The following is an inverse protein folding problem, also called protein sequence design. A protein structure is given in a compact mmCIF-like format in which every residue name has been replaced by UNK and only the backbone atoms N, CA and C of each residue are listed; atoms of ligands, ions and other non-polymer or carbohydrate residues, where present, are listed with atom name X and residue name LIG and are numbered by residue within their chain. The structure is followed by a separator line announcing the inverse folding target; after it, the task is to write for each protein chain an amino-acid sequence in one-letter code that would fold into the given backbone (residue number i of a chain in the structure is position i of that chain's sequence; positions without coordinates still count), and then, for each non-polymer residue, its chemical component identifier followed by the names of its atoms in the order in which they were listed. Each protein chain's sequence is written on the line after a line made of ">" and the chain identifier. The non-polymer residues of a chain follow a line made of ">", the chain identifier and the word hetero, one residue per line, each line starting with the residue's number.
data_IF_856758962408
#
_entry.id   IF_856758962408
#
_cell.length_a   1.000
_cell.length_b   1.000
_cell.length_c   1.000
_cell.angle_alpha   90.00
_cell.angle_beta   90.00
_cell.angle_gamma   90.00
#
_symmetry.space_group_name_H-M   'P 1'
#
loop_
_entity.id
_entity.type
_entity.pdbx_description
1 polymer ?
#
# COMPACT_ATOMS: atom_id res chain seq x y z
N UNK A 1 19.77 74.75 -24.20
CA UNK A 1 17.86 74.45 -23.80
C UNK A 1 17.62 73.62 -24.83
N UNK A 2 16.90 72.53 -24.59
CA UNK A 2 15.60 71.78 -25.21
C UNK A 2 16.38 70.94 -26.67
N UNK A 3 15.87 69.89 -26.84
CA UNK A 3 15.31 68.46 -26.30
C UNK A 3 15.21 67.71 -27.49
N UNK A 4 16.07 66.32 -27.29
CA UNK A 4 15.03 64.77 -27.56
C UNK A 4 13.60 64.80 -28.73
N UNK A 5 13.84 63.95 -29.39
CA UNK A 5 14.55 62.34 -29.25
C UNK A 5 14.49 62.07 -30.76
N UNK A 6 15.32 60.68 -31.10
CA UNK A 6 15.56 59.48 -31.06
C UNK A 6 14.57 58.51 -31.59
N UNK A 7 14.37 58.35 -32.94
CA UNK A 7 13.57 57.53 -33.34
C UNK A 7 14.02 55.90 -33.64
N UNK A 8 13.72 54.65 -32.96
CA UNK A 8 14.24 53.59 -32.83
C UNK A 8 12.29 53.28 -32.89
N UNK A 9 12.10 52.36 -34.35
CA UNK A 9 11.30 51.90 -34.66
C UNK A 9 11.73 49.88 -34.57
N UNK A 10 11.19 49.07 -33.55
CA UNK A 10 12.02 47.90 -33.16
C UNK A 10 11.23 47.01 -34.22
N UNK A 11 11.97 45.94 -34.53
CA UNK A 11 11.14 44.99 -35.55
C UNK A 11 10.74 44.20 -34.27
N UNK A 12 9.51 44.08 -34.37
CA UNK A 12 8.83 42.94 -33.56
C UNK A 12 9.24 41.32 -33.95
N UNK A 13 10.06 40.92 -33.65
CA UNK A 13 10.16 39.15 -33.39
C UNK A 13 8.97 38.58 -32.66
N UNK A 14 7.91 37.95 -33.53
CA UNK A 14 6.95 36.84 -32.93
C UNK A 14 7.59 35.77 -32.49
N UNK A 15 8.34 35.77 -30.96
CA UNK A 15 8.54 34.50 -30.17
C UNK A 15 7.24 33.47 -29.97
N UNK A 16 6.75 32.66 -31.00
CA UNK A 16 5.82 31.71 -30.41
C UNK A 16 6.57 30.60 -29.50
N UNK A 17 6.36 31.24 -28.40
CA UNK A 17 5.68 29.67 -27.18
C UNK A 17 5.82 28.90 -27.65
N UNK A 18 5.60 28.06 -27.93
CA UNK A 18 4.78 26.70 -28.24
C UNK A 18 5.44 26.25 -26.18
N UNK A 19 3.94 26.36 -25.84
CA UNK A 19 3.72 25.73 -24.64
C UNK A 19 3.86 24.08 -25.06
N UNK A 20 4.65 23.70 -24.95
CA UNK A 20 4.34 22.13 -24.89
C UNK A 20 3.94 21.50 -23.80
N UNK A 21 2.52 21.70 -22.91
CA UNK A 21 1.70 21.45 -22.26
C UNK A 21 2.51 19.75 -22.38
N UNK A 22 3.38 19.81 -21.45
CA UNK A 22 4.25 18.43 -20.57
C UNK A 22 3.08 18.63 -19.32
N UNK A 23 1.82 17.95 -19.51
CA UNK A 23 0.77 17.68 -18.88
C UNK A 23 1.41 16.64 -17.42
N UNK A 24 1.85 17.38 -16.54
CA UNK A 24 2.88 17.14 -15.42
C UNK A 24 2.40 16.34 -14.76
N UNK A 25 2.55 15.18 -14.53
CA UNK A 25 2.08 14.31 -13.31
C UNK A 25 0.99 14.20 -12.63
N UNK A 26 -0.10 13.56 -13.51
CA UNK A 26 -1.68 12.23 -12.71
C UNK A 26 -1.41 11.27 -12.58
N UNK A 27 0.01 10.56 -12.61
CA UNK A 27 0.00 9.18 -12.52
C UNK A 27 0.32 8.49 -10.87
N UNK A 28 0.58 9.12 -10.09
CA UNK A 28 0.43 8.15 -9.01
C UNK A 28 -1.07 8.33 -8.64
N UNK A 29 -2.20 8.69 -9.22
CA UNK A 29 -3.47 8.89 -8.67
C UNK A 29 -3.88 7.15 -9.54
N UNK A 30 -3.44 7.49 -10.99
CA UNK A 30 -4.29 5.68 -11.67
C UNK A 30 -3.46 5.23 -11.41
N UNK A 31 -2.40 4.80 -11.05
CA UNK A 31 -1.75 3.43 -10.74
C UNK A 31 -2.22 3.19 -9.55
N UNK A 32 -2.22 4.24 -8.25
CA UNK A 32 -3.32 3.82 -7.32
C UNK A 32 -4.35 3.00 -7.36
N UNK A 33 -5.34 3.71 -8.32
CA UNK A 33 -6.27 3.43 -8.86
C UNK A 33 -6.90 1.88 -9.05
N UNK A 34 -5.77 1.74 -10.11
CA UNK A 34 -5.65 0.68 -10.57
C UNK A 34 -5.37 -0.36 -9.89
N UNK A 35 -4.26 -0.33 -8.81
CA UNK A 35 -3.86 -1.38 -7.60
C UNK A 35 -4.99 -1.38 -6.43
N UNK A 36 -6.03 -0.39 -6.48
CA UNK A 36 -7.17 -1.02 -5.21
C UNK A 36 -7.90 -1.31 -5.79
N UNK A 37 -8.39 -1.06 -7.67
CA UNK A 37 -9.52 -1.91 -8.39
C UNK A 37 -9.26 -3.58 -8.26
N UNK A 38 -7.84 -3.78 -8.31
CA UNK A 38 -7.13 -5.03 -8.17
C UNK A 38 -7.27 -5.54 -6.71
N UNK A 39 -6.67 -5.01 -5.80
CA UNK A 39 -6.95 -5.20 -4.72
C UNK A 39 -7.29 -4.66 -3.62
N UNK A 40 -8.94 -4.73 -3.64
CA UNK A 40 -9.75 -4.52 -3.54
C UNK A 40 -9.53 -4.56 -1.29
N UNK A 41 -9.75 -3.83 -0.78
CA UNK A 41 -9.56 -3.20 0.69
C UNK A 41 -10.75 -3.98 1.58
N UNK A 42 -10.19 -4.84 2.08
CA UNK A 42 -11.27 -5.73 3.07
C UNK A 42 -12.09 -4.65 4.34
N UNK A 43 -13.33 -4.78 4.67
CA UNK A 43 -14.03 -4.38 6.11
C UNK A 43 -13.54 -5.58 7.49
N UNK A 44 -13.29 -5.02 8.27
CA UNK A 44 -13.20 -5.76 9.61
C UNK A 44 -14.03 -5.20 10.49
N UNK A 45 -14.59 -6.01 11.29
CA UNK A 45 -15.98 -5.76 12.30
C UNK A 45 -14.76 -5.44 13.96
N UNK A 46 -14.94 -4.38 14.27
CA UNK A 46 -14.20 -4.20 15.82
C UNK A 46 -15.07 -3.44 17.16
N UNK A 47 -16.56 -3.89 16.47
CA UNK A 47 -17.19 -3.39 17.62
C UNK A 47 -17.35 -4.43 18.42
N UNK A 48 -17.82 -5.72 18.10
CA UNK A 48 -18.49 -6.68 18.33
C UNK A 48 -16.95 -7.54 18.95
N UNK A 49 -17.33 -7.99 20.78
CA UNK A 49 -16.44 -8.50 21.58
C UNK A 49 -16.14 -10.03 21.14
N UNK A 50 -17.35 -10.82 20.62
CA UNK A 50 -16.72 -12.14 20.26
C UNK A 50 -16.66 -12.42 19.09
N UNK A 51 -16.10 -11.24 17.96
CA UNK A 51 -16.08 -11.24 17.25
C UNK A 51 -14.85 -10.41 16.82
N UNK A 52 -13.86 -9.46 17.40
CA UNK A 52 -13.25 -8.61 17.85
C UNK A 52 -12.26 -8.81 16.27
N UNK A 53 -12.18 -7.96 15.01
CA UNK A 53 -11.07 -8.47 14.20
C UNK A 53 -11.41 -9.63 13.24
N UNK A 54 -12.40 -10.14 13.09
CA UNK A 54 -13.04 -10.76 12.04
C UNK A 54 -13.62 -10.13 10.79
N UNK A 55 -12.76 -10.68 9.65
CA UNK A 55 -13.13 -9.85 8.19
C UNK A 55 -14.54 -10.04 8.39
N UNK A 56 -15.36 -9.14 7.74
CA UNK A 56 -16.88 -9.14 7.62
C UNK A 56 -16.73 -9.01 5.97
N UNK A 57 -15.81 -8.41 5.05
CA UNK A 57 -16.01 -8.16 3.96
C UNK A 57 -14.64 -8.40 3.63
N UNK A 58 -13.85 -9.57 2.98
CA UNK A 58 -13.00 -9.78 2.76
C UNK A 58 -12.00 -8.92 1.70
N UNK A 59 -12.82 -8.08 0.97
CA UNK A 59 -12.00 -7.41 -0.54
C UNK A 59 -11.09 -8.84 -1.53
N UNK A 60 -10.13 -8.20 -1.87
CA UNK A 60 -9.36 -9.21 -2.10
C UNK A 60 -8.56 -10.28 -1.28
N UNK A 61 -8.85 -11.97 -1.09
CA UNK A 61 -7.67 -12.52 -0.26
C UNK A 61 -6.69 -13.04 -1.02
N UNK A 62 -5.52 -12.90 -0.15
CA UNK A 62 -4.18 -13.54 -0.34
C UNK A 62 -3.79 -14.40 -0.12
N UNK A 63 -2.64 -15.06 -0.69
CA UNK A 63 -2.32 -16.39 -0.19
C UNK A 63 -0.67 -15.57 -0.08
N UNK A 64 -0.10 -16.51 1.33
CA UNK A 64 1.47 -16.01 1.54
C UNK A 64 2.18 -17.39 0.66
N UNK A 65 2.57 -17.26 -0.09
CA UNK A 65 3.42 -18.01 -0.81
C UNK A 65 4.91 -18.63 -0.70
N UNK A 66 5.59 -18.06 0.17
CA UNK A 66 7.18 -17.92 0.16
C UNK A 66 7.40 -17.45 1.82
N UNK A 67 8.18 -18.89 2.77
CA UNK A 67 8.71 -18.57 3.62
C UNK A 67 7.38 -18.31 5.24
N UNK A 68 8.45 -17.84 6.20
CA UNK A 68 7.28 -17.31 7.39
C UNK A 68 7.53 -15.94 7.48
N UNK A 69 6.56 -15.74 7.30
CA UNK A 69 6.13 -13.93 7.71
C UNK A 69 6.04 -13.30 8.73
N UNK A 70 6.51 -12.49 9.86
CA UNK A 70 6.48 -11.93 10.99
C UNK A 70 5.30 -10.97 11.06
N UNK A 71 4.51 -11.07 11.88
CA UNK A 71 2.66 -10.48 12.01
C UNK A 71 3.18 -10.60 13.80
N UNK A 72 1.97 -9.25 13.56
CA UNK A 72 2.05 -7.92 15.01
C UNK A 72 0.64 -9.07 15.07
N UNK A 73 0.50 -9.22 16.58
CA UNK A 73 -0.93 -9.16 17.04
C UNK A 73 -1.75 -7.93 16.71
N UNK A 74 -2.99 -8.55 15.69
CA UNK A 74 -3.88 -7.14 16.24
C UNK A 74 -4.36 -7.00 17.43
N UNK A 75 -4.23 -5.45 17.70
CA UNK A 75 -4.46 -4.84 18.38
C UNK A 75 -5.80 -3.73 18.49
N UNK A 76 -6.52 -3.28 19.45
CA UNK A 76 -7.76 -2.26 19.70
C UNK A 76 -7.17 -1.70 20.71
N UNK A 77 -7.55 -0.12 20.51
CA UNK A 77 -7.93 0.75 21.86
C UNK A 77 -9.08 0.92 21.85
N UNK A 78 -9.72 1.41 23.45
CA UNK A 78 -11.23 1.96 23.44
C UNK A 78 -11.04 2.90 24.56
N UNK A 79 -11.22 3.88 24.38
CA UNK A 79 -11.11 5.20 25.00
C UNK A 79 -12.13 5.39 26.51
N UNK A 80 -13.30 4.86 26.44
CA UNK A 80 -14.06 4.30 27.30
C UNK A 80 -15.10 3.14 27.01
N UNK A 81 -15.43 2.59 27.58
CA UNK A 81 -16.73 0.98 27.34
C UNK A 81 -17.97 1.66 26.15
N UNK A 82 -18.28 2.68 25.91
CA UNK A 82 -19.35 3.11 24.98
C UNK A 82 -18.49 3.94 23.88
N UNK A 83 -17.49 4.32 24.13
CA UNK A 83 -16.77 4.59 22.50
C UNK A 83 -16.26 3.44 21.20
N UNK A 84 -16.18 3.87 20.29
CA UNK A 84 -15.53 2.94 19.34
C UNK A 84 -14.38 2.61 19.50
N UNK A 85 -14.46 1.09 19.24
CA UNK A 85 -13.00 0.83 19.00
C UNK A 85 -12.39 1.38 17.61
N UNK A 86 -11.15 1.29 17.92
CA UNK A 86 -10.03 1.61 16.56
C UNK A 86 -9.20 0.72 17.19
N UNK A 87 -8.45 0.13 15.67
CA UNK A 87 -7.61 -0.83 15.34
C UNK A 87 -5.75 0.25 15.33
N UNK A 88 -5.13 -0.38 16.52
CA UNK A 88 -4.22 -0.01 16.68
C UNK A 88 -3.25 -0.18 14.89
N UNK A 89 -2.53 0.52 14.24
CA UNK A 89 -2.13 0.41 12.73
C UNK A 89 -0.59 0.15 13.17
N UNK A 90 -0.15 -1.35 13.91
CA UNK A 90 0.57 -1.87 14.34
C UNK A 90 0.85 -2.94 13.96
N UNK A 91 1.98 -3.11 12.72
CA UNK A 91 2.35 -4.39 11.45
C UNK A 91 3.62 -4.73 11.93
N UNK A 92 3.93 -5.85 11.66
CA UNK A 92 5.38 -5.79 11.55
C UNK A 92 5.68 -5.85 9.96
N UNK A 93 6.66 -5.23 9.86
CA UNK A 93 7.48 -4.73 8.38
C UNK A 93 8.27 -5.62 8.16
N UNK A 94 7.92 -6.32 6.41
CA UNK A 94 9.03 -6.62 5.54
C UNK A 94 8.87 -6.14 4.70
N UNK A 95 10.13 -5.85 4.28
CA UNK A 95 10.98 -4.87 2.82
C UNK A 95 11.10 -5.99 2.29
N UNK A 96 10.80 -6.12 0.90
CA UNK A 96 10.85 -6.83 -0.25
C UNK A 96 11.52 -6.52 -1.55
N UNK A 97 12.53 -6.29 -1.94
CA UNK A 97 12.71 -6.65 -3.09
C UNK A 97 13.12 -7.49 -4.18
N UNK A 98 12.76 -7.81 -5.85
CA UNK A 98 12.44 -8.76 -6.36
C UNK A 98 11.86 -10.25 -5.66
N UNK A 99 12.65 -11.05 -5.62
CA UNK A 99 11.82 -11.96 -4.60
C UNK A 99 12.62 -12.30 -3.07
N UNK A 100 13.54 -11.11 -2.61
CA UNK A 100 14.50 -11.31 -1.57
C UNK A 100 13.77 -10.49 -0.60
N UNK A 101 13.72 -11.14 0.45
CA UNK A 101 13.73 -10.51 1.98
C UNK A 101 14.87 -9.09 2.17
N UNK A 102 14.42 -8.32 1.91
CA UNK A 102 15.52 -7.20 2.28
C UNK A 102 15.81 -6.60 3.75
N UNK A 103 14.64 -6.67 4.26
CA UNK A 103 14.69 -6.59 6.25
C UNK A 103 13.28 -7.10 6.68
N UNK A 104 12.97 -7.57 7.95
CA UNK A 104 12.20 -7.99 8.76
C UNK A 104 12.15 -7.19 10.03
N UNK A 105 10.66 -6.99 10.17
CA UNK A 105 10.85 -6.16 11.45
C UNK A 105 9.93 -7.90 12.44
N UNK A 106 10.69 -8.06 13.92
CA UNK A 106 10.40 -8.76 14.46
C UNK A 106 8.73 -8.56 14.92
N UNK A 107 8.14 -9.77 14.24
CA UNK A 107 6.71 -10.01 14.63
C UNK A 107 6.82 -10.55 16.27
N UNK A 108 4.75 -10.57 16.91
CA UNK A 108 5.04 -11.41 17.82
C UNK A 108 5.12 -12.72 17.75
N UNK A 109 4.49 -13.36 16.35
CA UNK A 109 4.45 -14.81 15.47
C UNK A 109 5.01 -14.84 14.26
N UNK A 110 4.87 -15.99 13.45
CA UNK A 110 5.13 -16.21 12.07
C UNK A 110 3.93 -17.14 11.46
N UNK A 111 3.84 -15.93 10.49
CA UNK A 111 2.57 -16.40 9.70
C UNK A 111 3.30 -17.85 8.63
N UNK A 112 2.74 -18.85 8.72
CA UNK A 112 3.27 -19.62 8.02
C UNK A 112 2.89 -19.55 6.19
N UNK A 113 3.33 -20.39 5.06
CA UNK A 113 3.07 -20.17 4.13
C UNK A 113 1.34 -21.11 3.70
N UNK A 114 0.72 -20.53 3.01
CA UNK A 114 -0.99 -21.15 2.60
C UNK A 114 -1.53 -20.09 3.71
N UNK A 115 -1.19 -19.29 4.72
CA UNK A 115 -1.73 -18.02 5.01
C UNK A 115 -2.50 -17.40 4.56
N UNK A 116 -4.12 -16.66 4.97
CA UNK A 116 -4.64 -16.19 4.05
C UNK A 116 -4.49 -14.77 4.82
N UNK A 117 -3.95 -13.77 3.84
CA UNK A 117 -4.50 -12.54 4.22
C UNK A 117 -5.33 -11.79 3.76
N UNK A 118 -5.81 -10.87 4.16
CA UNK A 118 -6.54 -9.61 2.94
C UNK A 118 -5.98 -8.15 3.46
N UNK A 119 -6.39 -7.54 2.49
CA UNK A 119 -5.90 -6.02 2.02
C UNK A 119 -6.40 -4.98 3.24
N UNK A 120 -5.99 -4.73 3.96
CA UNK A 120 -6.59 -3.30 4.82
C UNK A 120 -6.44 -1.94 3.41
N UNK A 121 -5.42 -1.68 3.48
CA UNK A 121 -4.93 -0.73 3.41
C UNK A 121 -3.69 -1.23 1.69
N UNK A 122 -3.42 -0.27 1.19
CA UNK A 122 -2.76 0.08 -0.03
C UNK A 122 -2.21 1.83 -0.09
N UNK A 123 -0.88 2.18 -0.19
CA UNK A 123 0.01 2.98 -0.36
C UNK A 123 1.21 2.81 -1.49
N UNK A 124 0.90 3.84 -2.32
CA UNK A 124 2.26 3.71 -3.60
C UNK A 124 2.90 5.42 -3.18
N UNK A 125 4.12 4.92 -3.15
CA UNK A 125 5.44 6.29 -2.59
C UNK A 125 6.44 6.12 -4.18
N UNK A 126 6.96 7.08 -4.10
CA UNK A 126 7.79 7.65 -5.29
C UNK A 126 8.82 5.89 -5.78
N UNK A 127 9.14 5.34 -5.08
CA UNK A 127 9.86 3.92 -4.86
C UNK A 127 9.24 2.65 -4.29
N UNK A 128 7.90 2.85 -3.76
CA UNK A 128 7.98 1.21 -3.70
C UNK A 128 6.54 1.46 -3.59
N UNK A 129 5.45 0.07 -3.16
CA UNK A 129 4.03 0.08 -3.17
C UNK A 129 3.83 -0.91 -1.67
N UNK A 130 3.07 -0.31 -0.56
CA UNK A 130 2.98 -0.92 0.43
C UNK A 130 1.46 -1.62 0.90
N UNK A 131 1.84 -2.79 0.86
CA UNK A 131 0.48 -3.63 1.33
C UNK A 131 -0.19 -3.65 3.11
N UNK A 132 -0.96 -3.36 3.55
CA UNK A 132 -1.46 -3.09 4.82
C UNK A 132 -1.80 -4.08 4.99
N UNK A 133 -2.00 -5.43 5.69
CA UNK A 133 -2.66 -6.81 5.20
C UNK A 133 -3.20 -6.93 6.84
N UNK A 134 -4.19 -7.74 6.99
CA UNK A 134 -4.63 -8.49 8.53
C UNK A 134 -4.97 -9.70 8.10
N UNK A 135 -4.72 -11.25 8.76
CA UNK A 135 -5.26 -12.61 8.48
C UNK A 135 -6.67 -12.69 8.74
N UNK A 136 -7.19 -13.33 6.97
CA UNK A 136 -8.38 -14.01 6.78
C UNK A 136 -9.19 -14.03 8.04
N UNK A 137 -8.42 -15.36 8.40
CA UNK A 137 -8.33 -16.47 9.55
C UNK A 137 -7.80 -15.71 10.92
N UNK A 138 -8.30 -16.05 12.04
CA UNK A 138 -7.31 -16.33 12.95
C UNK A 138 -6.17 -17.46 12.82
N UNK A 139 -5.45 -17.52 13.55
CA UNK A 139 -3.92 -18.37 13.11
C UNK A 139 -3.94 -18.61 14.29
N UNK A 140 -3.77 -20.18 14.65
CA UNK A 140 -3.59 -21.17 15.75
C UNK A 140 -2.29 -20.94 16.37
N UNK A 141 -1.68 -20.37 17.32
CA UNK A 141 -0.61 -20.28 18.03
C UNK A 141 -0.21 -21.94 18.75
N UNK A 142 1.08 -21.92 19.01
CA UNK A 142 1.51 -22.52 19.94
C UNK A 142 1.13 -22.86 21.30
N UNK A 143 0.63 -21.52 21.97
CA UNK A 143 0.17 -21.31 23.02
C UNK A 143 -1.31 -22.20 23.02
N UNK A 144 -2.05 -22.32 22.41
CA UNK A 144 -3.29 -22.85 22.21
C UNK A 144 -4.23 -22.05 21.22
N UNK A 145 -3.73 -20.80 21.78
CA UNK A 145 -4.42 -19.39 21.51
C UNK A 145 -5.09 -19.08 19.64
N UNK A 146 -6.00 -18.66 19.40
CA UNK A 146 -5.88 -18.30 17.93
C UNK A 146 -5.86 -17.06 17.73
N UNK A 147 -5.19 -16.11 17.13
CA UNK A 147 -5.04 -14.76 16.95
C UNK A 147 -5.13 -14.33 15.31
N UNK A 148 -5.36 -12.69 14.99
CA UNK A 148 -5.23 -12.33 14.01
C UNK A 148 -3.93 -11.64 14.12
N UNK A 149 -3.30 -11.93 12.90
CA UNK A 149 -1.81 -11.07 12.60
C UNK A 149 -2.04 -10.03 11.44
N UNK A 150 -1.04 -9.17 11.78
CA UNK A 150 -1.01 -7.55 11.33
C UNK A 150 0.52 -8.12 10.49
N UNK A 151 0.09 -7.84 9.16
CA UNK A 151 1.80 -7.80 8.34
C UNK A 151 1.59 -6.48 7.34
N UNK A 152 2.80 -5.78 7.65
CA UNK A 152 3.07 -4.35 6.69
C UNK A 152 4.18 -4.93 5.17
N UNK A 153 3.51 -5.33 3.96
CA UNK A 153 4.02 -5.57 2.91
C UNK A 153 4.99 -4.11 1.88
N UNK A 154 5.90 -4.31 2.12
CA UNK A 154 6.50 -3.18 1.34
C UNK A 154 7.62 -3.47 0.33
N UNK A 155 6.81 -3.28 -0.86
CA UNK A 155 7.49 -3.96 -2.40
C UNK A 155 8.51 -2.72 -3.04
N UNK A 156 9.75 -2.61 -2.50
CA UNK A 156 10.95 -1.94 -3.19
C UNK A 156 10.50 -2.35 -4.61
N UNK A 157 10.44 -1.01 -5.79
CA UNK A 157 10.60 -1.06 -7.06
C UNK A 157 10.95 0.05 -7.42
N UNK A 158 11.84 -0.47 -8.97
CA UNK A 158 12.06 0.72 -9.98
C UNK A 158 11.45 1.89 -9.86
N UNK A 159 12.07 2.86 -9.65
CA UNK A 159 11.04 4.57 -9.84
C UNK A 159 10.63 4.19 -11.15
N UNK A 160 11.13 4.14 -12.18
CA UNK A 160 10.71 4.31 -13.57
C UNK A 160 9.59 3.02 -13.87
N UNK A 161 9.74 1.85 -13.08
CA UNK A 161 7.94 1.25 -13.41
C UNK A 161 6.79 1.95 -12.35
N UNK A 162 6.75 2.59 -11.27
CA UNK A 162 5.95 3.59 -10.65
C UNK A 162 5.55 4.98 -11.52
N UNK A 163 6.71 5.42 -12.07
CA UNK A 163 6.26 6.53 -12.80
C UNK A 163 5.61 6.41 -14.22
N UNK A 164 5.67 5.35 -15.22
CA UNK A 164 5.17 4.73 -15.73
C UNK A 164 3.99 4.04 -15.98
N UNK A 165 3.21 3.92 -14.60
CA UNK A 165 2.21 3.71 -14.40
C UNK A 165 1.64 2.06 -14.39
N UNK A 166 2.91 1.47 -14.11
CA UNK A 166 2.69 0.00 -14.99
C UNK A 166 2.39 -0.64 -13.84
N UNK A 167 0.63 -1.48 -13.74
CA UNK A 167 -0.16 -1.73 -12.37
C UNK A 167 0.57 -3.24 -12.59
N UNK A 168 0.61 -4.20 -13.89
CA UNK A 168 0.72 -5.11 -14.40
C UNK A 168 1.94 -5.55 -13.70
N UNK A 169 3.39 -4.90 -13.76
CA UNK A 169 4.41 -5.21 -13.32
C UNK A 169 4.44 -5.21 -11.72
N UNK A 170 3.90 -4.01 -11.35
CA UNK A 170 3.81 -3.63 -10.04
C UNK A 170 2.87 -5.25 -9.36
N UNK A 171 2.26 -5.68 -9.74
CA UNK A 171 0.79 -6.84 -9.56
C UNK A 171 1.54 -7.93 -9.43
N UNK A 172 2.42 -8.53 -10.46
CA UNK A 172 3.24 -9.28 -10.45
C UNK A 172 4.14 -9.81 -9.57
N UNK A 173 4.68 -8.28 -8.96
CA UNK A 173 5.77 -8.18 -7.54
C UNK A 173 5.13 -8.58 -6.31
N UNK A 174 4.16 -8.20 -6.12
CA UNK A 174 3.26 -8.40 -5.37
C UNK A 174 2.57 -9.79 -5.20
N UNK A 175 2.00 -10.79 -6.31
CA UNK A 175 1.45 -11.97 -6.39
C UNK A 175 2.84 -13.55 -6.53
N UNK A 176 4.28 -12.29 -6.67
CA UNK A 176 4.95 -13.64 -6.34
C UNK A 176 5.31 -14.26 -4.81
N UNK A 177 5.07 -12.86 -3.94
CA UNK A 177 4.91 -13.25 -2.50
C UNK A 177 3.13 -13.62 -1.73
N UNK A 178 2.33 -13.08 -2.53
CA UNK A 178 1.27 -12.99 -2.19
C UNK A 178 0.06 -13.36 -3.29
N UNK A 179 -0.14 -14.75 -3.60
CA UNK A 179 -0.69 -14.75 -4.91
C UNK A 179 -2.55 -14.92 -4.24
N UNK A 180 -3.17 -14.39 -5.47
CA UNK A 180 -4.74 -14.00 -5.71
C UNK A 180 -5.18 -15.46 -4.88
N UNK A 181 -6.09 -15.46 -4.13
CA UNK A 181 -6.56 -16.87 -3.15
C UNK A 181 -8.04 -17.06 -3.82
N UNK A 182 -8.34 -17.98 -4.68
CA UNK A 182 -9.87 -18.03 -5.15
C UNK A 182 -11.01 -18.01 -4.09
#
# INVERSE_FOLDING_TARGET
>A
MSSHGWIRLLIGVFATVIVAGTAQASEPAELRDALRQRYTSSRMEVQNVTTAGAVVRPGTVLRLETGAVPAKRLRFIQASPKSPRFHVRDYARVEIAGDRVLAAERGDFALQPGARVVVLDLKVDRDRVRLFTHTAEPVALPTGRAEYGCTEFVFRLDPDVIQRADAATIAQAIERWLARAA
#
